data_IF_762034299715
#
_entry.id   IF_762034299715
#
_cell.length_a   1.000
_cell.length_b   1.000
_cell.length_c   1.000
_cell.angle_alpha   90.00
_cell.angle_beta   90.00
_cell.angle_gamma   90.00
#
_symmetry.space_group_name_H-M   'P 1'
#
loop_
_entity.id
_entity.type
_entity.pdbx_description
1 polymer ?
#
# COMPACT_ATOMS: atom_id res chain seq x y z
N UNK A 1 -12.15 -47.51 42.70
CA UNK A 1 -12.63 -46.59 42.25
C UNK A 1 -11.87 -45.01 42.71
N UNK A 2 -10.32 -45.29 42.71
CA UNK A 2 -9.58 -44.22 42.57
C UNK A 2 -8.65 -44.10 41.42
N UNK A 3 -9.01 -45.04 40.57
CA UNK A 3 -8.41 -44.89 39.06
C UNK A 3 -8.75 -44.51 37.67
N UNK A 4 -10.18 -44.39 38.04
CA UNK A 4 -11.17 -43.43 37.52
C UNK A 4 -11.39 -41.87 36.96
N UNK A 5 -10.97 -40.84 38.30
CA UNK A 5 -10.88 -39.80 38.06
C UNK A 5 -9.34 -39.48 37.49
N UNK A 6 -8.71 -40.54 37.69
CA UNK A 6 -7.41 -39.60 37.22
C UNK A 6 -7.02 -39.48 35.37
N UNK A 7 -7.83 -40.61 35.05
CA UNK A 7 -8.17 -40.61 33.33
C UNK A 7 -8.96 -39.37 33.07
N UNK A 8 -9.69 -39.00 33.44
CA UNK A 8 -10.88 -37.78 33.04
C UNK A 8 -10.02 -36.25 33.26
N UNK A 9 -9.21 -36.28 34.07
CA UNK A 9 -8.88 -34.87 34.23
C UNK A 9 -7.52 -35.00 33.15
N UNK A 10 -6.64 -36.07 32.78
CA UNK A 10 -5.79 -35.97 31.71
C UNK A 10 -6.58 -35.90 30.12
N UNK A 11 -7.46 -35.93 29.82
CA UNK A 11 -8.28 -36.07 28.82
C UNK A 11 -8.73 -34.86 28.50
N UNK A 12 -8.87 -33.78 29.32
CA UNK A 12 -9.31 -32.44 29.07
C UNK A 12 -8.19 -31.28 28.54
N UNK A 13 -6.85 -31.87 28.91
CA UNK A 13 -5.94 -30.69 28.35
C UNK A 13 -5.64 -30.83 27.07
N UNK A 14 -6.10 -31.95 26.71
CA UNK A 14 -5.79 -31.68 25.04
C UNK A 14 -6.55 -31.04 23.75
N UNK A 15 -7.33 -30.38 24.30
CA UNK A 15 -8.52 -29.80 23.18
C UNK A 15 -8.35 -28.16 23.06
N UNK A 16 -7.21 -27.71 23.79
CA UNK A 16 -6.88 -25.89 23.64
C UNK A 16 -5.53 -25.80 22.81
N UNK A 17 -6.09 -26.41 21.57
CA UNK A 17 -5.25 -25.91 20.13
C UNK A 17 -6.06 -24.74 19.90
N UNK A 18 -5.51 -23.36 20.48
CA UNK A 18 -5.76 -22.33 19.93
C UNK A 18 -5.62 -22.09 18.74
N UNK A 19 -6.94 -22.17 17.51
CA UNK A 19 -6.70 -21.78 16.26
C UNK A 19 -6.55 -20.27 16.20
N UNK A 20 -4.85 -19.88 16.38
CA UNK A 20 -4.32 -18.31 15.76
C UNK A 20 -4.99 -18.61 14.23
N UNK A 21 -5.96 -17.59 14.05
CA UNK A 21 -6.21 -17.63 12.87
C UNK A 21 -5.35 -16.42 12.22
N UNK A 22 -4.56 -16.71 11.31
CA UNK A 22 -3.89 -15.60 10.69
C UNK A 22 -4.60 -14.66 10.04
N UNK A 23 -4.65 -13.57 11.13
CA UNK A 23 -4.47 -12.23 10.74
C UNK A 23 -4.03 -12.68 9.02
N UNK A 24 -4.64 -11.74 8.20
CA UNK A 24 -4.57 -11.38 6.77
C UNK A 24 -3.00 -10.99 6.82
N UNK A 25 -2.24 -11.11 6.57
CA UNK A 25 -1.16 -10.32 6.71
C UNK A 25 -1.28 -9.70 5.33
N UNK A 26 -1.47 -8.38 5.57
CA UNK A 26 -1.73 -7.57 4.78
C UNK A 26 -0.08 -6.83 4.24
N UNK A 27 0.27 -7.72 2.85
CA UNK A 27 1.63 -7.75 2.04
C UNK A 27 1.41 -6.07 2.15
N UNK A 28 2.44 -5.64 1.79
CA UNK A 28 2.52 -4.28 0.82
C UNK A 28 1.28 -3.58 0.54
N UNK A 29 0.89 -2.98 0.71
CA UNK A 29 -0.27 -2.47 0.06
C UNK A 29 -0.25 -1.32 -0.63
N UNK A 30 0.05 -1.69 -1.75
CA UNK A 30 0.00 -1.11 -3.07
C UNK A 30 -1.26 -1.13 -4.19
N UNK A 31 -2.06 -0.42 -3.25
CA UNK A 31 -3.87 -0.55 -3.43
C UNK A 31 -3.37 -0.23 -5.59
N UNK A 32 -3.95 -0.84 -6.31
CA UNK A 32 -4.37 -0.80 -7.45
C UNK A 32 -5.40 0.28 -7.63
N UNK A 33 -6.00 0.80 -8.78
CA UNK A 33 -6.91 1.30 -9.09
C UNK A 33 -6.88 0.96 -10.35
N UNK A 34 -8.73 1.43 -10.93
CA UNK A 34 -9.17 0.37 -12.15
C UNK A 34 -9.39 1.24 -13.08
N UNK A 35 -9.08 1.03 -14.41
CA UNK A 35 -8.86 1.57 -15.68
C UNK A 35 -10.42 2.36 -16.17
N UNK A 36 -11.56 1.43 -15.35
CA UNK A 36 -12.86 1.77 -15.98
C UNK A 36 -13.11 3.05 -14.87
N UNK A 37 -14.07 3.85 -15.57
CA UNK A 37 -14.14 5.55 -14.85
C UNK A 37 -15.07 5.11 -13.76
N UNK A 38 -16.10 3.93 -13.93
CA UNK A 38 -17.21 3.61 -13.13
C UNK A 38 -16.24 3.04 -11.37
N UNK A 39 -15.31 2.58 -11.69
CA UNK A 39 -14.64 1.94 -10.81
C UNK A 39 -13.00 2.35 -10.47
N UNK A 40 -12.46 3.49 -11.35
CA UNK A 40 -11.27 4.10 -11.17
C UNK A 40 -10.72 4.89 -9.35
N UNK A 41 -11.66 5.28 -8.60
CA UNK A 41 -11.64 5.49 -7.31
C UNK A 41 -9.91 6.61 -7.20
N UNK A 42 -9.25 7.15 -8.02
CA UNK A 42 -8.51 7.68 -7.42
C UNK A 42 -9.39 9.25 -7.54
N UNK A 43 -8.73 9.83 -6.73
CA UNK A 43 -8.93 11.32 -6.49
C UNK A 43 -8.85 12.18 -7.79
N UNK A 44 -9.56 13.21 -8.44
CA UNK A 44 -9.63 14.20 -9.71
C UNK A 44 -8.39 14.68 -9.52
N UNK A 45 -7.58 15.01 -8.89
CA UNK A 45 -6.36 15.18 -8.70
C UNK A 45 -4.70 14.46 -9.20
N UNK A 46 -5.53 13.40 -9.22
CA UNK A 46 -4.33 12.13 -9.68
C UNK A 46 -4.85 11.44 -11.06
N UNK A 47 -4.55 10.59 -11.81
CA UNK A 47 -4.39 9.75 -12.92
C UNK A 47 -4.50 8.29 -12.60
N UNK A 48 -5.39 7.51 -13.01
CA UNK A 48 -5.25 5.80 -12.95
C UNK A 48 -4.11 5.81 -14.17
N UNK A 49 -2.54 5.17 -14.01
CA UNK A 49 -1.76 4.89 -14.92
C UNK A 49 -1.53 3.65 -15.00
N UNK A 50 -1.34 2.72 -16.52
CA UNK A 50 -0.66 1.55 -16.35
C UNK A 50 0.97 1.85 -16.20
N UNK A 51 1.56 0.96 -15.59
CA UNK A 51 2.71 1.52 -15.36
C UNK A 51 3.68 0.38 -15.84
N UNK A 52 4.97 0.31 -15.79
CA UNK A 52 6.17 -0.79 -16.67
C UNK A 52 7.25 -1.00 -15.90
N UNK A 53 7.44 -2.19 -15.72
CA UNK A 53 7.03 -3.50 -16.70
C UNK A 53 5.60 -4.34 -16.99
N UNK A 54 5.92 -4.07 -15.78
CA UNK A 54 4.26 -5.53 -15.62
C UNK A 54 3.36 -5.02 -15.78
N UNK A 55 2.90 -3.57 -16.31
CA UNK A 55 1.28 -3.35 -16.61
C UNK A 55 0.64 -2.89 -15.47
N UNK A 56 0.80 -2.62 -14.08
CA UNK A 56 0.43 -2.15 -12.72
C UNK A 56 -0.02 -0.95 -13.00
N UNK A 57 -1.16 -1.12 -11.96
CA UNK A 57 -2.23 0.29 -12.50
C UNK A 57 -2.17 1.37 -11.11
N UNK A 58 -1.70 2.11 -11.27
CA UNK A 58 -1.84 3.38 -9.72
C UNK A 58 -2.56 4.33 -10.15
N UNK A 59 -2.93 4.91 -9.10
CA UNK A 59 -3.60 6.30 -9.04
C UNK A 59 -1.70 7.73 -9.02
N UNK A 60 -1.31 8.00 -10.32
CA UNK A 60 -0.38 8.55 -9.94
C UNK A 60 -0.45 10.31 -9.57
N UNK A 61 0.13 11.29 -9.21
CA UNK A 61 0.03 12.54 -9.20
C UNK A 61 0.54 12.86 -10.74
N UNK A 62 0.01 14.05 -10.25
CA UNK A 62 0.90 15.90 -11.08
C UNK A 62 2.12 15.48 -10.85
N UNK A 63 3.38 15.69 -12.31
CA UNK A 63 4.45 15.78 -11.48
C UNK A 63 4.73 16.90 -10.30
N UNK A 64 5.62 17.03 -9.20
CA UNK A 64 5.63 18.29 -8.68
C UNK A 64 4.95 18.13 -7.38
N UNK A 65 3.88 17.01 -7.74
CA UNK A 65 2.85 17.15 -6.35
C UNK A 65 3.06 15.66 -5.69
N UNK A 66 2.40 16.01 -4.45
CA UNK A 66 2.49 14.85 -3.66
C UNK A 66 0.69 14.50 -2.20
N UNK A 67 0.56 13.86 -1.85
CA UNK A 67 -0.15 13.91 -0.59
C UNK A 67 -0.78 14.77 0.66
N UNK A 68 -1.16 15.11 1.40
CA UNK A 68 -0.92 16.19 2.53
C UNK A 68 -1.01 15.02 3.39
N UNK A 69 -0.04 13.83 3.66
CA UNK A 69 0.45 13.44 4.31
C UNK A 69 2.10 13.73 4.88
N UNK A 70 2.37 12.77 5.97
CA UNK A 70 4.16 12.87 6.43
C UNK A 70 4.72 12.27 4.78
N UNK A 71 6.12 12.75 4.86
CA UNK A 71 6.93 11.93 4.11
C UNK A 71 7.39 10.65 4.17
N UNK A 72 7.39 10.27 5.63
CA UNK A 72 7.31 8.86 5.82
C UNK A 72 6.24 8.22 5.81
N UNK A 73 5.27 8.50 5.69
CA UNK A 73 4.11 7.93 5.39
C UNK A 73 3.75 6.95 3.58
N UNK A 74 4.64 5.99 3.98
CA UNK A 74 4.47 5.10 2.69
C UNK A 74 2.74 4.53 2.61
N UNK A 75 2.21 4.31 2.93
CA UNK A 75 0.51 3.95 2.98
C UNK A 75 -0.43 4.81 2.37
N UNK A 76 -0.10 5.89 2.37
CA UNK A 76 -0.49 6.82 1.58
C UNK A 76 -0.20 7.75 0.43
N UNK A 77 1.35 7.36 0.06
CA UNK A 77 2.48 7.98 -0.68
C UNK A 77 3.32 7.75 -0.75
N UNK A 78 3.63 7.04 -2.12
CA UNK A 78 5.09 7.00 -2.48
C UNK A 78 5.78 6.91 -3.63
N UNK A 79 7.57 6.73 -3.89
CA UNK A 79 7.68 7.00 -5.55
C UNK A 79 7.91 5.39 -5.80
N UNK A 80 8.05 5.07 -6.87
CA UNK A 80 8.67 3.68 -7.12
C UNK A 80 9.79 3.87 -8.44
N UNK A 81 10.13 2.36 -9.11
CA UNK A 81 11.22 2.29 -10.18
C UNK A 81 10.55 1.98 -11.19
N UNK A 82 9.49 2.47 -11.63
CA UNK A 82 8.44 2.09 -12.76
C UNK A 82 9.13 3.20 -13.86
N UNK A 83 9.93 2.54 -14.80
CA UNK A 83 10.45 2.92 -15.77
C UNK A 83 10.22 4.57 -16.33
N UNK A 84 10.47 5.40 -16.39
CA UNK A 84 9.73 6.84 -16.68
C UNK A 84 9.00 7.72 -16.30
N UNK A 85 8.78 7.05 -15.06
CA UNK A 85 7.54 7.64 -13.86
C UNK A 85 8.47 7.69 -12.43
N UNK A 86 9.81 7.62 -12.73
CA UNK A 86 10.34 7.45 -11.01
C UNK A 86 10.43 8.73 -10.70
N UNK A 87 9.71 9.84 -10.89
CA UNK A 87 9.44 11.11 -11.01
C UNK A 87 8.20 11.63 -10.42
N UNK A 88 7.30 10.37 -9.96
CA UNK A 88 6.03 10.55 -10.09
C UNK A 88 6.22 9.71 -8.54
N UNK A 89 5.15 10.85 -8.12
CA UNK A 89 4.28 10.42 -6.71
C UNK A 89 3.50 9.15 -6.34
N UNK A 90 3.18 8.19 -6.27
CA UNK A 90 1.90 7.92 -6.23
C UNK A 90 0.97 7.82 -4.85
N UNK A 91 -0.19 7.50 -5.00
CA UNK A 91 -0.96 7.17 -4.06
C UNK A 91 -1.95 6.43 -3.92
N UNK A 92 -2.56 5.82 -2.87
CA UNK A 92 -3.92 5.16 -2.79
C UNK A 92 -5.29 5.30 -3.59
N UNK A 93 -5.79 4.62 -4.27
CA UNK A 93 -7.52 5.41 -4.20
C UNK A 93 -7.72 5.87 -3.29
N UNK A 94 -8.41 7.41 -3.74
CA UNK A 94 -9.25 8.07 -2.88
C UNK A 94 -8.63 9.04 -2.38
N UNK A 95 -7.06 9.22 -2.37
CA UNK A 95 -6.10 9.96 -2.07
C UNK A 95 -6.11 10.99 -2.97
N UNK A 96 -6.25 12.72 -2.38
CA UNK A 96 -5.48 14.08 -3.49
C UNK A 96 -4.47 13.70 -3.14
N UNK A 97 -4.07 13.96 -4.39
CA UNK A 97 -2.55 15.04 -4.36
C UNK A 97 -2.64 16.16 -5.41
N UNK A 98 -2.74 17.44 -3.88
CA UNK A 98 -2.78 18.45 -4.53
C UNK A 98 -1.27 19.82 -3.74
N UNK A 99 -0.85 18.78 -2.95
CA UNK A 99 0.32 19.65 -2.32
C UNK A 99 1.86 19.28 -3.26
N UNK A 100 2.53 20.76 -3.41
CA UNK A 100 3.58 20.66 -3.87
C UNK A 100 4.79 20.07 -2.75
N UNK A 101 5.51 19.20 -3.37
CA UNK A 101 6.48 18.75 -3.17
C UNK A 101 7.55 19.77 -2.54
N UNK A 102 9.05 19.45 -1.73
CA UNK A 102 10.01 20.62 -1.36
C UNK A 102 10.63 20.97 -2.66
N UNK A 103 10.98 20.07 -3.33
CA UNK A 103 11.35 20.82 -4.98
C UNK A 103 10.42 20.38 -5.81
N UNK A 104 9.84 20.73 -6.06
CA UNK A 104 8.47 20.78 -7.14
C UNK A 104 8.85 21.27 -8.50
N UNK A 105 10.13 22.37 -8.60
CA UNK A 105 10.61 22.49 -9.76
C UNK A 105 11.97 22.08 -10.30
N UNK A 106 12.60 21.36 -9.87
CA UNK A 106 13.35 20.11 -10.10
C UNK A 106 13.45 18.96 -11.06
N UNK A 107 12.11 19.10 -11.91
CA UNK A 107 11.34 18.41 -12.99
C UNK A 107 11.67 16.77 -12.68
N UNK A 108 12.21 15.95 -13.18
CA UNK A 108 12.33 14.73 -13.13
C UNK A 108 13.20 14.29 -11.83
N UNK A 109 13.81 15.02 -11.36
CA UNK A 109 14.48 15.23 -9.56
C UNK A 109 13.48 16.27 -8.41
N UNK A 110 12.38 16.34 -8.88
CA UNK A 110 11.45 16.60 -8.20
C UNK A 110 11.22 15.52 -6.81
N UNK A 111 9.99 16.23 -5.74
CA UNK A 111 9.74 15.01 -4.87
C UNK A 111 10.36 13.78 -4.02
N UNK A 112 11.99 14.58 -4.19
CA UNK A 112 13.15 13.08 -3.60
C UNK A 112 12.51 13.18 -2.29
N UNK A 113 12.09 14.02 -1.05
CA UNK A 113 11.53 13.82 -0.07
C UNK A 113 10.72 12.84 0.10
N UNK A 114 10.22 11.84 -0.51
CA UNK A 114 8.95 11.29 -0.76
C UNK A 114 9.66 9.53 -0.95
N UNK A 115 9.43 8.43 0.02
CA UNK A 115 10.36 7.65 -0.19
C UNK A 115 9.72 6.88 -1.21
N UNK A 116 10.73 5.83 -2.16
CA UNK A 116 10.88 5.14 -2.80
C UNK A 116 10.12 3.62 -2.11
N UNK A 117 9.69 2.89 -2.55
CA UNK A 117 9.08 1.68 -2.46
C UNK A 117 8.87 0.17 -3.57
N UNK A 118 10.29 0.10 -3.39
CA UNK A 118 10.64 -1.13 -4.83
C UNK A 118 9.34 -1.79 -5.04
N UNK A 119 9.12 -2.40 -4.16
CA UNK A 119 7.68 -3.71 -3.80
C UNK A 119 6.62 -3.60 -4.13
N UNK A 120 6.58 -2.18 -4.47
CA UNK A 120 5.24 -1.51 -5.27
C UNK A 120 5.66 -1.34 -7.23
N UNK A 121 6.76 -1.72 -7.39
CA UNK A 121 7.17 -1.32 -8.99
C UNK A 121 7.34 -2.22 -9.84
#
# INVERSE_FOLDING_TARGET
MKSILAVVFTLLNFLLLASAAATPSHGPQCEQCNPNPNYNRCDITTSCIVTKPDGQLHCACRAGYKAAASDSDQSTHYRTLFAGQEYRVFVRPGVACDTLCNSWWMGPQSCQEITVRPECS
#
